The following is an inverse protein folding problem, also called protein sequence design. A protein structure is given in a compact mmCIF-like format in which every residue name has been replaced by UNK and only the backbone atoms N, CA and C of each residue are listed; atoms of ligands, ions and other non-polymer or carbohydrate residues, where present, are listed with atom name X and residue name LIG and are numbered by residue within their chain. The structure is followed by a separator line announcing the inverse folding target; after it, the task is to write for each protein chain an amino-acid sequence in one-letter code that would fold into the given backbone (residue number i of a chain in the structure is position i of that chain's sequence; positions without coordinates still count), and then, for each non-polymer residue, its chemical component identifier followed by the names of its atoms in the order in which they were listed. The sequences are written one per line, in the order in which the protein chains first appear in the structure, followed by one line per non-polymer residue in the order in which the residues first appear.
data_IF_649951327053
#
_entry.id   IF_649951327053
#
_cell.length_a   1.000
_cell.length_b   1.000
_cell.length_c   1.000
_cell.angle_alpha   90.00
_cell.angle_beta   90.00
_cell.angle_gamma   90.00
#
_symmetry.space_group_name_H-M   'P 1'
#
loop_
_entity.id
_entity.type
_entity.pdbx_description
1 polymer ?
#
# COMPACT_ATOMS: atom_id res chain seq x y z
N UNK A 1 4.13 -11.30 0.11
CA UNK A 1 3.32 -12.56 -0.15
C UNK A 1 2.43 -12.18 -1.20
N UNK A 2 2.30 -13.55 -1.76
CA UNK A 2 1.04 -13.29 -2.91
C UNK A 2 -0.52 -12.84 -2.07
N UNK A 3 -1.28 -12.40 -2.80
CA UNK A 3 -2.36 -11.86 -2.33
C UNK A 3 -3.51 -12.34 -1.67
N UNK A 4 -3.00 -14.27 -2.26
CA UNK A 4 -4.37 -15.73 -2.61
C UNK A 4 -3.47 -16.39 -0.99
N UNK A 5 -2.66 -15.90 -0.54
CA UNK A 5 -1.77 -16.19 0.56
C UNK A 5 -2.04 -15.32 1.93
N UNK A 6 -2.76 -14.36 1.48
CA UNK A 6 -2.83 -13.04 2.52
C UNK A 6 -3.46 -13.10 3.88
N UNK A 7 -4.38 -14.33 3.92
CA UNK A 7 -4.99 -15.13 5.24
C UNK A 7 -3.77 -15.99 6.06
N UNK A 8 -3.28 -16.66 5.62
CA UNK A 8 -1.92 -17.28 6.42
C UNK A 8 -1.13 -16.22 6.95
N UNK A 9 -0.83 -15.24 6.21
CA UNK A 9 0.29 -14.68 6.44
C UNK A 9 0.31 -13.54 7.23
N UNK A 10 -0.82 -12.72 7.19
CA UNK A 10 -1.46 -12.46 8.48
C UNK A 10 -1.97 -12.93 9.65
N UNK A 11 -1.97 -14.30 9.79
CA UNK A 11 -2.74 -14.94 10.59
C UNK A 11 -1.63 -14.58 12.12
N UNK A 12 -2.13 -14.18 13.30
CA UNK A 12 -1.34 -14.40 14.69
C UNK A 12 -0.75 -12.43 14.26
N UNK A 13 -1.03 -11.97 13.55
CA UNK A 13 -0.66 -10.57 13.43
C UNK A 13 -0.93 -9.25 14.19
N UNK A 14 -2.65 -10.13 14.80
CA UNK A 14 -3.48 -8.78 15.16
C UNK A 14 -2.78 -8.51 17.08
N UNK A 15 -1.86 -9.71 17.33
CA UNK A 15 -1.44 -9.92 18.47
C UNK A 15 -0.70 -8.15 18.72
N UNK A 16 -0.50 -7.90 17.49
CA UNK A 16 0.44 -6.72 17.38
C UNK A 16 0.19 -5.48 17.04
N UNK A 17 -1.10 -5.27 16.89
CA UNK A 17 -2.26 -4.04 16.91
C UNK A 17 -1.82 -3.40 18.65
N UNK A 18 -1.74 -1.81 17.98
CA UNK A 18 -1.30 -0.90 19.17
C UNK A 18 -1.43 0.77 18.50
N UNK A 19 -0.91 1.16 19.59
CA UNK A 19 -1.59 2.78 18.69
C UNK A 19 -0.01 3.26 18.27
N UNK A 20 0.82 2.43 18.32
CA UNK A 20 1.95 2.64 17.80
C UNK A 20 2.62 1.71 16.71
N UNK A 21 1.64 0.66 16.23
CA UNK A 21 1.77 0.10 14.91
C UNK A 21 0.92 0.19 13.66
N UNK A 22 1.76 0.18 13.01
CA UNK A 22 0.85 0.44 11.86
C UNK A 22 1.03 -1.25 10.29
N UNK A 23 0.33 -1.28 9.97
CA UNK A 23 0.31 -2.26 9.05
C UNK A 23 0.55 -1.64 7.30
N UNK A 24 1.47 -1.79 6.53
CA UNK A 24 1.61 -1.10 5.40
C UNK A 24 1.22 -2.66 4.32
N UNK A 25 0.93 -2.44 3.46
CA UNK A 25 0.01 -3.71 2.84
C UNK A 25 0.58 -3.25 1.04
N UNK A 26 1.58 -4.29 0.13
CA UNK A 26 1.89 -3.72 -1.32
C UNK A 26 0.96 -4.60 -1.69
N UNK A 27 0.38 -5.63 -1.32
CA UNK A 27 -0.59 -6.43 -1.99
C UNK A 27 -2.24 -5.81 -3.20
N UNK A 28 -1.60 -6.12 -3.86
CA UNK A 28 -2.57 -5.68 -5.38
C UNK A 28 -4.45 -6.83 -4.96
N UNK A 29 -5.21 -5.28 -4.91
CA UNK A 29 -6.41 -6.09 -5.04
C UNK A 29 -6.77 -6.46 -3.91
N UNK A 30 -6.06 -6.17 -2.67
CA UNK A 30 -6.33 -6.32 -0.84
C UNK A 30 -6.87 -4.89 -0.59
N UNK A 31 -8.04 -4.70 -0.41
CA UNK A 31 -8.85 -3.49 0.03
C UNK A 31 -8.44 -3.23 2.05
N UNK A 32 -8.08 -2.01 2.24
CA UNK A 32 -8.08 -1.94 3.49
C UNK A 32 -9.20 -2.48 4.41
N UNK A 33 -10.80 -2.24 4.35
CA UNK A 33 -11.42 -3.44 4.98
C UNK A 33 -11.27 -4.48 5.03
N UNK A 34 -10.55 -5.32 4.16
CA UNK A 34 -10.44 -6.86 4.19
C UNK A 34 -9.05 -7.32 5.64
N UNK A 35 -8.37 -6.05 5.51
CA UNK A 35 -7.50 -5.96 6.75
C UNK A 35 -8.02 -5.98 8.08
N UNK A 36 -9.07 -4.58 7.72
CA UNK A 36 -10.08 -4.40 9.26
C UNK A 36 -10.66 -5.77 9.87
N UNK A 37 -11.40 -6.78 8.94
CA UNK A 37 -11.87 -7.47 9.13
C UNK A 37 -11.13 -8.91 9.67
N UNK A 38 -9.47 -9.01 9.57
CA UNK A 38 -8.92 -9.95 10.19
C UNK A 38 -8.07 -9.41 11.61
N UNK A 39 -7.08 -8.29 11.43
CA UNK A 39 -6.44 -7.58 12.02
C UNK A 39 -7.52 -6.74 13.73
N UNK A 40 -8.51 -6.49 13.13
CA UNK A 40 -9.64 -5.72 14.08
C UNK A 40 -9.64 -3.91 13.31
N UNK A 41 -11.12 -3.40 13.66
CA UNK A 41 -11.43 -2.50 13.38
C UNK A 41 -10.67 -0.93 13.60
N UNK A 42 -9.56 -1.34 14.74
CA UNK A 42 -8.83 -0.59 15.49
C UNK A 42 -7.27 -0.31 15.05
N UNK A 43 -7.17 -1.27 13.94
CA UNK A 43 -5.60 -1.72 13.26
C UNK A 43 -5.41 -0.52 12.34
N UNK A 44 -4.29 0.23 12.18
CA UNK A 44 -4.18 1.23 11.68
C UNK A 44 -3.48 0.09 10.04
N UNK A 45 -4.14 0.29 9.26
CA UNK A 45 -3.94 -0.12 7.56
C UNK A 45 -3.26 0.81 6.77
N UNK A 46 -2.41 1.17 5.98
CA UNK A 46 -2.11 1.72 5.15
C UNK A 46 -1.59 0.77 3.48
N UNK A 47 -2.61 1.24 2.55
CA UNK A 47 -2.35 0.60 1.20
C UNK A 47 -1.54 1.59 0.58
N UNK A 48 -0.54 0.20 -0.16
CA UNK A 48 0.31 1.16 -1.02
C UNK A 48 0.97 0.52 -2.59
N UNK A 49 0.82 1.15 -3.30
CA UNK A 49 1.12 0.28 -4.89
C UNK A 49 2.19 0.70 -5.72
N UNK A 50 3.24 0.26 -5.00
CA UNK A 50 4.62 0.64 -5.97
C UNK A 50 4.60 0.06 -7.19
N UNK A 51 4.95 0.59 -8.33
CA UNK A 51 5.58 -0.41 -9.48
C UNK A 51 6.77 -0.62 -9.95
N UNK A 52 7.01 -1.21 -10.78
CA UNK A 52 8.53 -2.03 -11.51
C UNK A 52 9.43 -1.07 -11.27
N UNK A 53 9.67 -0.13 -11.86
CA UNK A 53 10.68 0.92 -11.51
C UNK A 53 11.84 1.38 -9.76
N UNK A 54 11.02 0.94 -9.15
CA UNK A 54 11.19 1.44 -7.43
C UNK A 54 11.88 0.43 -6.90
N UNK A 55 12.78 -0.77 -7.82
CA UNK A 55 14.04 -1.60 -7.70
C UNK A 55 15.32 -0.65 -8.26
N UNK A 56 14.90 0.49 -8.66
CA UNK A 56 16.15 0.81 -8.82
C UNK A 56 15.67 2.41 -8.76
N UNK A 57 14.90 2.60 -7.50
CA UNK A 57 14.53 4.00 -6.40
C UNK A 57 14.18 5.15 -7.66
N UNK A 58 13.18 4.76 -8.86
CA UNK A 58 12.67 5.76 -9.93
C UNK A 58 11.24 5.07 -10.03
N UNK A 59 10.64 4.42 -8.66
CA UNK A 59 9.47 3.62 -8.37
C UNK A 59 8.15 5.45 -8.84
N UNK A 60 7.31 4.52 -8.76
CA UNK A 60 6.10 5.76 -8.31
C UNK A 60 5.01 4.84 -7.28
N UNK A 61 4.86 5.17 -6.17
CA UNK A 61 3.96 4.86 -5.06
C UNK A 61 2.54 5.32 -5.19
N UNK A 62 1.68 5.05 -5.15
CA UNK A 62 0.28 5.34 -4.59
C UNK A 62 0.14 4.84 -3.06
N UNK A 63 -0.02 5.83 -2.21
CA UNK A 63 -0.29 5.42 -0.57
C UNK A 63 -1.97 6.06 -0.29
N UNK A 64 -2.75 5.24 -0.10
CA UNK A 64 -3.74 5.26 0.79
C UNK A 64 -3.78 4.81 2.59
N UNK A 65 -4.41 6.05 3.12
CA UNK A 65 -4.93 5.81 4.23
C UNK A 65 -6.47 6.15 4.71
N UNK A 66 -7.21 5.51 5.52
CA UNK A 66 -8.64 5.85 6.09
C UNK A 66 -8.30 7.23 6.60
N UNK A 67 -8.98 8.19 7.14
CA UNK A 67 -9.11 9.11 7.64
C UNK A 67 -8.72 9.29 8.82
N UNK A 68 -8.95 8.37 9.41
CA UNK A 68 -8.68 7.98 11.19
C UNK A 68 -7.30 7.73 11.49
N UNK A 69 -6.46 7.10 9.84
CA UNK A 69 -5.27 7.03 10.47
C UNK A 69 -4.22 7.83 10.88
N UNK A 70 -3.50 7.65 12.02
CA UNK A 70 -2.49 8.84 12.45
C UNK A 70 -1.41 9.75 11.50
N UNK A 71 -1.55 10.60 11.35
CA UNK A 71 -0.91 11.32 10.71
C UNK A 71 0.47 11.10 10.71
N UNK A 72 1.38 10.95 12.24
CA UNK A 72 2.62 10.21 11.90
C UNK A 72 2.83 8.44 11.44
N UNK A 73 1.63 7.70 11.58
CA UNK A 73 1.44 6.87 10.76
C UNK A 73 2.08 6.80 9.17
N UNK A 74 1.03 7.59 8.62
CA UNK A 74 0.96 8.36 7.28
C UNK A 74 2.29 8.89 6.98
N UNK A 75 2.82 10.01 7.73
CA UNK A 75 4.20 10.22 7.91
C UNK A 75 5.24 9.48 7.79
N UNK A 76 5.34 8.13 8.61
CA UNK A 76 6.56 7.16 8.28
C UNK A 76 6.12 6.76 7.08
N UNK A 77 4.94 6.02 6.75
CA UNK A 77 5.02 5.03 5.57
C UNK A 77 5.57 5.99 4.00
N UNK A 78 5.02 7.38 4.17
CA UNK A 78 5.66 7.88 3.17
C UNK A 78 7.06 8.70 3.11
N UNK A 79 7.73 8.59 4.47
CA UNK A 79 8.81 8.76 4.38
C UNK A 79 9.75 7.37 3.57
N UNK A 80 9.30 6.12 4.38
CA UNK A 80 9.93 4.98 3.99
C UNK A 80 9.50 4.63 2.36
N UNK A 81 8.04 4.72 1.76
CA UNK A 81 8.52 4.57 0.70
C UNK A 81 8.87 5.72 -0.22
N UNK A 82 9.17 6.80 -0.04
CA UNK A 82 9.94 7.66 -0.64
C UNK A 82 11.60 7.39 -0.94
N UNK A 83 12.28 6.85 0.01
CA UNK A 83 13.45 5.83 -0.60
C UNK A 83 13.28 4.91 -1.90
N UNK A 84 12.29 4.50 -2.43
CA UNK A 84 12.19 3.87 -4.01
C UNK A 84 11.52 4.53 -5.05
N UNK A 85 11.14 5.95 -4.31
CA UNK A 85 10.73 6.75 -5.70
C UNK A 85 9.94 7.91 -5.08
N UNK A 86 9.08 8.24 -6.18
CA UNK A 86 7.81 8.91 -5.86
C UNK A 86 6.44 9.02 -4.94
N UNK A 87 5.91 9.31 -4.21
CA UNK A 87 5.01 8.70 -3.73
C UNK A 87 3.83 9.35 -3.96
N UNK A 88 2.71 9.54 -4.22
CA UNK A 88 1.17 10.04 -4.23
C UNK A 88 0.41 9.58 -3.25
N UNK A 89 -0.24 10.37 -2.60
CA UNK A 89 -1.53 10.56 -1.67
C UNK A 89 -2.92 9.86 -2.72
N UNK A 90 -3.67 8.96 -2.19
CA UNK A 90 -4.82 8.95 -2.63
C UNK A 90 -5.62 9.18 -1.71
N UNK A 91 -6.76 9.81 -1.80
CA UNK A 91 -8.04 10.04 -0.71
C UNK A 91 -8.99 9.34 -1.06
N UNK A 92 -9.44 8.35 -2.22
CA UNK A 92 -10.24 7.62 -2.11
C UNK A 92 -9.75 6.16 -2.69
N UNK A 93 -10.02 5.34 -2.24
CA UNK A 93 -9.46 3.79 -1.92
C UNK A 93 -9.77 3.34 -3.21
N UNK A 94 -11.21 3.44 -3.87
CA UNK A 94 -11.75 3.10 -5.05
C UNK A 94 -10.60 3.64 -6.34
N UNK A 95 -9.66 4.74 -6.35
CA UNK A 95 -8.97 5.10 -7.07
C UNK A 95 -7.70 4.37 -7.43
N UNK A 96 -7.59 3.26 -6.28
CA UNK A 96 -6.25 2.52 -6.14
C UNK A 96 -6.52 1.32 -7.30
N UNK A 97 -7.37 0.74 -7.97
CA UNK A 97 -7.42 0.21 -9.30
C UNK A 97 -7.35 0.71 -10.63
N UNK A 98 -7.61 2.37 -10.59
CA UNK A 98 -7.15 2.92 -11.37
C UNK A 98 -5.53 3.14 -11.73
N UNK A 99 -5.38 3.85 -10.45
CA UNK A 99 -3.90 3.72 -9.80
C UNK A 99 -2.75 2.61 -10.17
N UNK A 100 -3.56 1.85 -9.93
CA UNK A 100 -2.76 0.58 -10.34
C UNK A 100 -3.05 0.21 -11.76
N UNK A 101 -3.67 0.56 -12.57
CA UNK A 101 -4.07 0.45 -14.11
C UNK A 101 -2.77 1.03 -14.70
N UNK A 102 -2.51 2.29 -14.28
CA UNK A 102 -1.72 3.13 -14.90
C UNK A 102 0.01 2.97 -14.61
N UNK A 103 -0.22 3.26 -13.48
CA UNK A 103 1.53 2.87 -12.80
C UNK A 103 2.08 1.24 -12.75
N UNK A 104 1.05 0.88 -13.02
CA UNK A 104 1.58 -0.64 -13.13
C UNK A 104 1.73 -1.10 -15.03
N UNK A 105 1.10 -0.73 -15.62
CA UNK A 105 1.40 -0.78 -16.76
C UNK A 105 2.20 -0.05 -17.60
N UNK A 106 2.17 1.51 -17.28
CA UNK A 106 3.32 2.92 -17.60
C UNK A 106 4.55 1.88 -18.37
N UNK A 107 5.10 1.51 -17.45
CA UNK A 107 6.27 1.12 -17.74
C UNK A 107 6.35 0.55 -19.16
N UNK A 108 5.47 -0.66 -18.61
CA UNK A 108 5.25 -1.20 -19.94
C UNK A 108 4.65 -0.67 -21.66
N UNK A 109 4.15 -0.45 -21.42
CA UNK A 109 3.63 0.94 -22.78
C UNK A 109 5.28 1.63 -22.64
N UNK A 110 6.01 2.12 -22.26
CA UNK A 110 6.91 2.78 -22.84
C UNK A 110 8.13 1.92 -22.95
N UNK A 111 8.05 0.76 -22.52
CA UNK A 111 9.20 -0.36 -23.36
C UNK A 111 8.80 -0.95 -24.77
N UNK A 112 7.26 -0.50 -24.82
CA UNK A 112 7.09 -0.98 -26.10
C UNK A 112 6.97 0.01 -26.90
N UNK A 113 7.08 1.43 -27.06
CA UNK A 113 6.73 2.39 -27.51
C UNK A 113 8.47 3.19 -27.81
N UNK A 114 9.41 2.41 -26.74
CA UNK A 114 10.84 3.40 -27.36
C UNK A 114 11.74 2.63 -28.05
#
# INVERSE_FOLDING_TARGET
VKPQMMDEAIAGLGSLAGPDTGYLSIAAGIPTAWFHDRLGDQAVVLRSMPNTPAAIGKGVTALYARSDAPDSMVALARQLLSAIGGVVMIDDEALMDAVTAVSGSGPAYVFLLA
#
